data_IF_951115274617
#
_entry.id   IF_951115274617
#
_cell.length_a   1.000
_cell.length_b   1.000
_cell.length_c   1.000
_cell.angle_alpha   90.00
_cell.angle_beta   90.00
_cell.angle_gamma   90.00
#
_symmetry.space_group_name_H-M   'P 1'
#
loop_
_entity.id
_entity.type
_entity.pdbx_description
1 polymer ?
#
# COMPACT_ATOMS: atom_id res chain seq x y z
N UNK A 1 -8.36 -11.56 31.22
CA UNK A 1 -7.78 -11.22 30.75
C UNK A 1 -7.05 -10.99 29.30
N UNK A 2 -7.34 -12.18 29.02
CA UNK A 2 -7.19 -12.95 27.26
C UNK A 2 -7.78 -12.58 26.23
N UNK A 3 -8.93 -12.11 26.23
CA UNK A 3 -9.75 -11.42 24.46
C UNK A 3 -9.50 -9.97 24.52
N UNK A 4 -8.84 -9.09 24.96
CA UNK A 4 -8.54 -7.82 24.70
C UNK A 4 -7.19 -7.90 23.86
N UNK A 5 -6.59 -8.76 24.55
CA UNK A 5 -5.04 -8.42 23.60
C UNK A 5 -5.16 -9.41 22.39
N UNK A 6 -5.65 -10.32 22.64
CA UNK A 6 -6.03 -11.07 20.89
C UNK A 6 -6.43 -10.34 19.76
N UNK A 7 -7.75 -9.48 20.10
CA UNK A 7 -8.27 -8.44 19.17
C UNK A 7 -7.23 -7.40 18.94
N UNK A 8 -6.73 -6.72 19.77
CA UNK A 8 -5.78 -5.56 19.51
C UNK A 8 -4.25 -6.26 18.48
N UNK A 9 -4.50 -7.66 18.75
CA UNK A 9 -2.91 -8.09 17.90
C UNK A 9 -3.74 -8.84 16.40
N UNK A 10 -5.00 -9.33 16.36
CA UNK A 10 -5.30 -9.66 15.16
C UNK A 10 -5.90 -8.00 14.13
N UNK A 11 -6.29 -6.98 14.67
CA UNK A 11 -6.32 -6.19 14.05
C UNK A 11 -5.35 -5.63 13.23
N UNK A 12 -3.94 -5.07 14.09
CA UNK A 12 -2.87 -5.47 13.29
C UNK A 12 -2.23 -6.01 12.24
N UNK A 13 -1.97 -7.35 12.57
CA UNK A 13 -2.16 -8.20 11.55
C UNK A 13 -2.82 -8.30 10.76
N UNK A 14 -3.85 -7.86 10.60
CA UNK A 14 -5.26 -7.52 9.68
C UNK A 14 -4.71 -6.75 8.58
N UNK A 15 -4.40 -5.68 9.12
CA UNK A 15 -3.86 -3.91 8.49
C UNK A 15 -2.95 -4.45 8.29
N UNK A 16 -1.86 -4.97 8.48
CA UNK A 16 -0.63 -4.93 7.79
C UNK A 16 -1.31 -6.06 6.24
N UNK A 17 -2.11 -7.04 6.83
CA UNK A 17 -1.71 -8.27 5.50
C UNK A 17 -2.47 -6.86 4.27
N UNK A 18 -3.32 -6.12 4.31
CA UNK A 18 -4.11 -5.38 3.23
C UNK A 18 -3.38 -4.12 3.31
N UNK A 19 -2.29 -3.54 3.93
CA UNK A 19 -1.08 -2.88 3.42
C UNK A 19 -0.44 -3.88 2.28
N UNK A 20 0.07 -4.78 2.66
CA UNK A 20 0.98 -5.52 1.76
C UNK A 20 0.21 -5.63 0.30
N UNK A 21 -1.06 -6.50 0.29
CA UNK A 21 -2.12 -6.56 -0.71
C UNK A 21 -2.11 -5.30 -1.90
N UNK A 22 -2.00 -4.39 -0.71
CA UNK A 22 -2.24 -2.60 -1.71
C UNK A 22 -1.23 -2.77 -2.39
N UNK A 23 0.31 -2.72 -1.91
CA UNK A 23 1.43 -2.78 -2.30
C UNK A 23 1.44 -3.78 -3.84
N UNK A 24 1.04 -4.75 -3.23
CA UNK A 24 1.25 -5.90 -4.57
C UNK A 24 0.31 -5.15 -5.83
N UNK A 25 -0.96 -4.88 -5.28
CA UNK A 25 -1.66 -4.42 -6.01
C UNK A 25 -1.30 -3.45 -7.53
N UNK A 26 -0.95 -2.03 -6.41
CA UNK A 26 0.30 -1.43 -6.99
C UNK A 26 1.09 -1.29 -8.50
N UNK A 27 2.10 -1.72 -7.64
CA UNK A 27 3.17 -3.09 -8.38
C UNK A 27 2.78 -3.18 -9.91
N UNK A 28 1.37 -4.38 -9.32
CA UNK A 28 1.15 -5.01 -10.67
C UNK A 28 0.14 -4.64 -11.44
N UNK A 29 -0.61 -2.83 -11.34
CA UNK A 29 -0.68 -1.84 -12.02
C UNK A 29 0.12 -1.35 -12.77
N UNK A 30 1.16 -0.60 -12.19
CA UNK A 30 2.73 -0.27 -12.19
C UNK A 30 3.14 -0.98 -13.45
N UNK A 31 3.47 -2.26 -12.94
CA UNK A 31 3.96 -3.14 -13.98
C UNK A 31 3.25 -3.08 -15.47
N UNK A 32 1.93 -3.36 -15.46
CA UNK A 32 1.10 -3.34 -16.18
C UNK A 32 0.97 -2.73 -17.27
N UNK A 33 0.63 -1.05 -16.59
CA UNK A 33 1.23 0.17 -17.65
C UNK A 33 2.37 0.15 -18.14
N UNK A 34 3.44 0.12 -17.27
CA UNK A 34 4.42 0.11 -18.40
C UNK A 34 4.79 -0.94 -19.27
N UNK A 35 4.43 -1.77 -19.13
CA UNK A 35 4.48 -2.96 -20.50
C UNK A 35 3.30 -2.64 -21.54
N UNK A 36 2.09 -2.39 -21.33
CA UNK A 36 0.76 -1.59 -21.88
C UNK A 36 1.63 -0.35 -22.75
N UNK A 37 2.75 0.14 -22.73
CA UNK A 37 2.86 1.46 -23.19
C UNK A 37 2.22 2.23 -24.16
N UNK A 38 1.04 0.98 -24.92
CA UNK A 38 0.36 1.96 -26.04
C UNK A 38 -0.86 2.37 -25.44
N UNK A 39 -0.89 2.30 -24.13
CA UNK A 39 -2.20 2.87 -23.12
C UNK A 39 -2.04 4.68 -23.71
N UNK A 40 -1.18 5.09 -24.59
CA UNK A 40 -1.99 6.92 -24.32
C UNK A 40 -0.98 7.25 -23.01
N UNK A 41 -0.35 6.87 -22.58
CA UNK A 41 0.12 7.21 -20.81
C UNK A 41 1.06 7.60 -21.34
N UNK A 42 1.55 8.92 -20.64
CA UNK A 42 2.90 9.74 -20.65
C UNK A 42 3.77 9.29 -19.15
N UNK A 43 5.21 9.25 -19.44
CA UNK A 43 5.85 8.96 -18.79
C UNK A 43 5.72 9.49 -17.30
N UNK A 44 5.53 10.94 -17.19
CA UNK A 44 4.93 12.28 -16.41
C UNK A 44 3.57 11.41 -15.61
N UNK A 45 2.66 10.62 -16.06
CA UNK A 45 1.39 10.27 -15.63
C UNK A 45 1.76 8.91 -14.53
N UNK A 46 2.53 8.38 -15.55
CA UNK A 46 2.83 6.83 -14.74
C UNK A 46 4.04 7.68 -13.16
N UNK A 47 4.54 8.20 -13.11
CA UNK A 47 5.27 8.66 -12.25
C UNK A 47 4.65 9.52 -11.40
N UNK A 48 3.34 10.15 -11.60
CA UNK A 48 2.48 11.42 -10.90
C UNK A 48 1.80 9.69 -10.17
N UNK A 49 1.04 9.00 -10.91
CA UNK A 49 0.31 7.50 -10.77
C UNK A 49 1.12 7.11 -9.43
N UNK A 50 2.18 6.41 -9.72
CA UNK A 50 3.10 5.40 -9.36
C UNK A 50 3.35 6.15 -7.87
N UNK A 51 3.89 7.31 -7.80
CA UNK A 51 4.27 8.42 -7.03
C UNK A 51 3.42 8.79 -5.93
N UNK A 52 2.18 9.04 -6.03
CA UNK A 52 1.04 9.04 -5.74
C UNK A 52 0.38 7.77 -4.69
N UNK A 53 0.48 6.21 -5.53
CA UNK A 53 0.48 5.44 -4.42
C UNK A 53 1.38 4.93 -3.77
N UNK A 54 2.70 4.91 -3.79
CA UNK A 54 3.96 5.07 -3.00
C UNK A 54 3.91 5.72 -2.13
N UNK A 55 3.55 7.10 -2.02
CA UNK A 55 3.35 8.21 -1.09
C UNK A 55 1.75 7.95 -0.16
N UNK A 56 0.86 7.16 -0.74
CA UNK A 56 -0.05 6.96 -0.15
C UNK A 56 -0.10 5.23 1.21
N UNK A 57 1.20 4.66 0.78
CA UNK A 57 1.67 3.42 1.16
C UNK A 57 2.22 3.99 2.12
N UNK A 58 3.24 4.64 2.15
CA UNK A 58 3.89 5.13 3.28
C UNK A 58 3.33 6.01 4.12
N UNK A 59 2.86 6.50 3.61
CA UNK A 59 1.76 7.55 4.83
C UNK A 59 1.07 6.57 6.24
N UNK A 60 0.16 5.55 5.14
CA UNK A 60 -0.33 4.21 5.95
C UNK A 60 0.58 3.56 7.02
N UNK A 61 2.10 3.22 6.53
CA UNK A 61 2.44 2.59 6.67
C UNK A 61 3.54 3.57 8.38
N UNK A 62 3.68 4.79 8.48
CA UNK A 62 4.43 5.37 8.65
C UNK A 62 3.59 5.50 10.27
N UNK A 63 1.92 5.89 10.05
CA UNK A 63 0.97 6.24 11.06
C UNK A 63 0.94 4.61 11.75
N UNK A 64 1.23 3.51 10.79
CA UNK A 64 1.16 2.18 11.66
C UNK A 64 2.37 1.97 12.60
N UNK A 65 3.50 2.98 12.44
CA UNK A 65 4.87 2.78 13.17
C UNK A 65 4.63 3.31 13.92
N UNK A 66 4.05 5.13 14.33
CA UNK A 66 3.36 5.53 15.18
C UNK A 66 2.79 5.02 16.09
N UNK A 67 1.87 4.30 16.03
CA UNK A 67 0.75 3.65 16.69
C UNK A 67 0.91 2.50 17.88
N UNK A 68 2.22 1.74 16.90
CA UNK A 68 3.24 1.36 18.12
C UNK A 68 3.96 1.18 18.77
N UNK A 69 4.03 2.44 19.23
CA UNK A 69 4.60 3.17 20.49
C UNK A 69 3.72 3.73 21.55
#
# INVERSE_FOLDING_TARGET
MGAEQVSGSTGRTVRLVILVIAGIVVANVLVSLLMARDTGLGVDELIAFGGGAALGLLVEFAGFRRSGR
#
